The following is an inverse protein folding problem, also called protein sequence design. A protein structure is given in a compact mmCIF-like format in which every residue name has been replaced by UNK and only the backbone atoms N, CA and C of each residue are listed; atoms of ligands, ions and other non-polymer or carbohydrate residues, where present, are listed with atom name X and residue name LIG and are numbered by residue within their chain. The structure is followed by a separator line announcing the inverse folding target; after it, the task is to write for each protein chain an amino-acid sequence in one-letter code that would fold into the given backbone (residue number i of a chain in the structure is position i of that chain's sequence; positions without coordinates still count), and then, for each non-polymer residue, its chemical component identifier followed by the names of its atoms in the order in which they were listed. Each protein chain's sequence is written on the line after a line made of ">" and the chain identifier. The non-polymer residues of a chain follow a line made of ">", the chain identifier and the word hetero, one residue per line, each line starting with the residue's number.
data_IF_427177592925
#
_entry.id   IF_427177592925
#
_cell.length_a   1.000
_cell.length_b   1.000
_cell.length_c   1.000
_cell.angle_alpha   90.00
_cell.angle_beta   90.00
_cell.angle_gamma   90.00
#
_symmetry.space_group_name_H-M   'P 1'
#
loop_
_entity.id
_entity.type
_entity.pdbx_description
1 polymer ?
#
# COMPACT_ATOMS: atom_id res chain seq x y z
N UNK A 1 -7.33 -3.14 22.29
CA UNK A 1 -6.68 -3.75 21.66
C UNK A 1 -5.72 -3.09 20.37
N UNK A 2 -4.63 -3.41 20.47
CA UNK A 2 -3.53 -2.65 19.88
C UNK A 2 -3.65 -3.41 18.57
N UNK A 3 -4.52 -3.91 18.34
CA UNK A 3 -4.01 -4.56 17.05
C UNK A 3 -3.34 -4.01 15.75
N UNK A 4 -3.71 -2.65 15.40
CA UNK A 4 -3.05 -1.89 13.92
C UNK A 4 -1.90 -1.62 14.63
N UNK A 5 -1.56 -0.79 15.84
CA UNK A 5 -0.38 -0.44 16.77
C UNK A 5 0.69 -1.78 16.52
N UNK A 6 0.39 -2.56 16.85
CA UNK A 6 1.28 -3.62 17.42
C UNK A 6 1.70 -4.18 15.43
N UNK A 7 0.94 -4.32 14.68
CA UNK A 7 0.76 -5.14 13.45
C UNK A 7 1.28 -3.91 12.22
N UNK A 8 1.87 -2.59 12.65
CA UNK A 8 1.98 -1.69 11.77
C UNK A 8 3.11 -2.24 10.64
N UNK A 9 4.30 -2.68 11.20
CA UNK A 9 5.42 -3.23 10.82
C UNK A 9 5.04 -4.49 9.41
N UNK A 10 3.94 -5.14 10.59
CA UNK A 10 3.53 -6.77 9.63
C UNK A 10 2.66 -6.10 8.35
N UNK A 11 1.47 -4.91 8.47
CA UNK A 11 1.31 -4.32 7.84
C UNK A 11 1.80 -3.82 6.45
N UNK A 12 2.91 -2.86 6.84
CA UNK A 12 3.72 -2.34 6.06
C UNK A 12 3.79 -4.19 5.10
N UNK A 13 4.85 -4.49 5.38
CA UNK A 13 4.64 -6.11 4.63
C UNK A 13 4.03 -6.54 3.78
N UNK A 14 2.99 -6.95 4.51
CA UNK A 14 2.04 -7.68 3.56
C UNK A 14 1.49 -6.59 2.46
N UNK A 15 1.20 -5.60 3.03
CA UNK A 15 0.47 -4.73 2.01
C UNK A 15 1.19 -4.40 0.68
N UNK A 16 2.65 -4.32 1.03
CA UNK A 16 3.97 -3.80 0.50
C UNK A 16 4.50 -4.47 -0.47
N UNK A 17 3.97 -5.72 -0.19
CA UNK A 17 4.48 -7.31 -0.94
C UNK A 17 2.88 -7.15 -1.97
N UNK A 18 2.14 -7.33 -1.56
CA UNK A 18 0.71 -7.45 -2.58
C UNK A 18 0.73 -6.06 -3.39
N UNK A 19 1.16 -4.86 -3.26
CA UNK A 19 1.02 -3.81 -4.29
C UNK A 19 2.21 -3.67 -5.18
N UNK A 20 3.39 -4.13 -4.62
CA UNK A 20 4.15 -3.94 -5.59
C UNK A 20 4.37 -5.34 -6.45
N UNK A 21 3.41 -6.67 -6.14
CA UNK A 21 3.03 -7.77 -7.06
C UNK A 21 2.43 -7.39 -8.50
N UNK A 22 1.76 -6.49 -8.11
CA UNK A 22 0.49 -6.00 -9.31
C UNK A 22 1.25 -5.41 -10.20
N UNK A 23 0.54 -5.77 -11.25
CA UNK A 23 1.34 -5.40 -12.53
C UNK A 23 1.67 -3.79 -13.15
N UNK A 24 2.57 -3.38 -13.44
CA UNK A 24 2.88 -1.56 -13.48
C UNK A 24 2.85 -1.17 -12.49
N UNK A 25 3.64 -1.88 -10.85
CA UNK A 25 4.38 -1.04 -9.82
C UNK A 25 5.72 -1.58 -9.74
N UNK A 26 6.28 -0.33 -9.87
CA UNK A 26 8.16 -0.63 -9.44
C UNK A 26 8.16 -0.98 -8.67
N UNK A 27 7.81 -0.14 -7.14
CA UNK A 27 7.75 0.03 -5.80
C UNK A 27 7.20 0.94 -4.79
N UNK A 28 7.26 0.71 -3.83
CA UNK A 28 6.63 1.56 -3.24
C UNK A 28 7.41 3.01 -2.68
N UNK A 29 6.53 3.93 -2.86
CA UNK A 29 7.14 5.34 -2.64
C UNK A 29 7.27 5.86 -1.13
N UNK A 30 7.87 7.07 -0.85
CA UNK A 30 7.54 7.38 0.51
C UNK A 30 8.83 7.46 1.30
N UNK A 31 9.69 6.38 0.98
CA UNK A 31 11.11 6.50 1.82
C UNK A 31 11.85 7.66 1.44
N UNK A 32 12.70 8.07 2.02
CA UNK A 32 14.00 8.89 1.65
C UNK A 32 15.02 8.00 1.49
N UNK A 33 15.88 8.43 0.44
CA UNK A 33 17.40 7.80 -0.06
C UNK A 33 18.01 7.74 1.37
N UNK A 34 17.65 8.33 2.44
CA UNK A 34 18.63 8.36 3.32
C UNK A 34 18.24 7.70 4.50
N UNK A 35 16.99 7.31 4.31
CA UNK A 35 16.33 7.29 5.79
C UNK A 35 16.70 5.62 5.93
N UNK A 36 17.62 5.41 6.56
CA UNK A 36 18.61 4.22 6.55
C UNK A 36 17.63 3.56 7.81
N UNK A 37 17.71 2.39 8.52
CA UNK A 37 17.10 1.91 9.39
C UNK A 37 15.23 2.11 9.79
N UNK A 38 15.46 2.32 8.88
CA UNK A 38 13.31 2.66 8.36
C UNK A 38 13.30 1.07 8.00
N UNK A 39 11.93 0.33 8.75
CA UNK A 39 12.02 -0.88 8.26
C UNK A 39 10.43 -0.54 7.47
N UNK A 40 11.01 -1.65 6.86
CA UNK A 40 9.27 -2.16 5.74
C UNK A 40 9.25 -1.03 4.84
N UNK A 41 8.14 -1.24 4.26
CA UNK A 41 8.37 -0.53 2.54
C UNK A 41 7.74 1.09 3.80
N UNK A 42 8.08 2.38 3.02
CA UNK A 42 7.52 3.52 3.57
C UNK A 42 6.26 4.35 3.35
N UNK A 43 6.00 3.77 2.17
CA UNK A 43 4.45 4.41 1.68
C UNK A 43 3.42 3.75 1.90
N UNK A 44 2.80 2.95 3.17
CA UNK A 44 1.75 2.36 3.48
C UNK A 44 1.54 3.05 4.81
N UNK A 45 0.39 3.30 5.11
CA UNK A 45 -0.03 3.44 6.17
C UNK A 45 -2.00 3.27 6.22
N UNK A 46 -1.91 3.06 7.39
CA UNK A 46 -2.98 1.97 8.05
C UNK A 46 -3.56 2.48 9.08
N UNK A 47 -4.77 2.79 9.14
CA UNK A 47 -5.55 3.36 9.76
C UNK A 47 -7.08 3.27 10.38
N UNK A 48 -7.41 3.20 11.38
CA UNK A 48 -8.91 3.35 11.84
C UNK A 48 -9.52 4.23 10.67
N UNK A 49 -11.32 4.23 10.22
CA UNK A 49 -12.09 4.59 9.97
C UNK A 49 -13.12 3.98 10.20
N UNK A 50 -13.59 4.20 11.50
CA UNK A 50 -14.94 4.40 11.86
C UNK A 50 -14.89 2.65 12.08
N UNK A 51 -15.95 1.88 11.57
CA UNK A 51 -15.78 -0.08 12.18
C UNK A 51 -14.89 -0.69 10.98
N UNK A 52 -14.41 0.48 10.29
CA UNK A 52 -13.14 -0.58 9.25
C UNK A 52 -11.94 0.27 9.48
N UNK A 53 -11.19 -0.07 8.24
CA UNK A 53 -9.85 0.48 8.38
C UNK A 53 -10.13 1.32 6.52
N UNK A 54 -8.83 2.14 6.77
CA UNK A 54 -8.43 3.01 5.52
C UNK A 54 -6.90 2.96 5.35
N UNK A 55 -6.18 2.56 3.97
CA UNK A 55 -5.11 2.42 3.68
C UNK A 55 -4.90 3.80 2.95
N UNK A 56 -3.58 4.04 2.75
CA UNK A 56 -3.31 4.97 2.20
C UNK A 56 -1.64 4.48 1.59
N UNK A 57 -1.81 4.82 0.34
CA UNK A 57 -0.46 4.06 -0.94
C UNK A 57 0.40 5.16 -1.36
N UNK A 58 1.55 4.89 -1.12
CA UNK A 58 2.26 5.92 -2.23
C UNK A 58 3.16 4.67 -2.80
N UNK A 59 2.84 4.83 -4.32
CA UNK A 59 3.77 3.78 -5.24
C UNK A 59 4.10 5.00 -6.82
N UNK A 60 4.96 4.21 -6.69
CA UNK A 60 6.10 4.33 -8.46
C UNK A 60 5.35 3.21 -9.28
N UNK A 61 5.19 3.67 -10.30
CA UNK A 61 4.49 2.89 -11.55
C UNK A 61 5.68 2.93 -12.93
N UNK A 62 5.51 2.23 -13.44
CA UNK A 62 5.84 2.36 -15.04
C UNK A 62 5.01 3.04 -15.96
N UNK A 63 6.52 4.09 -16.69
CA UNK A 63 5.64 5.28 -17.14
C UNK A 63 5.31 4.30 -18.72
N UNK A 64 3.73 5.12 -19.02
CA UNK A 64 2.96 4.96 -20.31
C UNK A 64 2.05 3.61 -19.59
N UNK A 65 1.44 3.42 -18.76
CA UNK A 65 0.55 2.22 -18.42
C UNK A 65 -0.68 2.96 -18.03
N UNK A 66 -1.89 2.14 -18.06
CA UNK A 66 -3.09 2.74 -18.12
C UNK A 66 -3.05 2.91 -16.47
N UNK A 67 -3.30 4.09 -15.50
CA UNK A 67 -3.04 4.75 -14.44
C UNK A 67 -4.81 3.75 -13.70
N UNK A 68 -5.45 4.18 -14.50
CA UNK A 68 -6.82 3.64 -13.87
C UNK A 68 -6.76 2.23 -13.71
N UNK A 69 -6.25 1.39 -14.56
CA UNK A 69 -6.48 0.01 -14.13
C UNK A 69 -5.43 -0.42 -13.12
N UNK A 70 -4.20 0.28 -12.67
CA UNK A 70 -3.58 -0.23 -11.91
C UNK A 70 -3.65 0.31 -10.78
N UNK A 71 -4.58 1.16 -10.83
CA UNK A 71 -5.08 2.05 -9.09
C UNK A 71 -6.18 0.68 -8.65
N UNK A 72 -6.65 0.18 -9.84
CA UNK A 72 -7.93 -0.46 -9.49
C UNK A 72 -7.19 -1.99 -9.15
N UNK A 73 -6.58 -2.35 -9.71
CA UNK A 73 -5.90 -3.57 -9.38
C UNK A 73 -5.49 -3.45 -7.92
N UNK A 74 -4.65 -2.08 -7.67
CA UNK A 74 -3.47 -2.46 -6.49
C UNK A 74 -5.50 -2.09 -5.40
N UNK A 75 -6.20 -1.59 -5.75
CA UNK A 75 -7.25 -1.15 -4.91
C UNK A 75 -7.78 -2.75 -4.36
N UNK A 76 -8.19 -3.75 -4.92
CA UNK A 76 -8.95 -5.48 -4.91
C UNK A 76 -7.83 -6.03 -4.14
N UNK A 77 -6.62 -5.83 -4.50
CA UNK A 77 -5.41 -6.79 -3.77
C UNK A 77 -5.06 -6.45 -2.42
N UNK A 78 -5.28 -5.17 -2.42
CA UNK A 78 -4.88 -4.58 -0.92
C UNK A 78 -6.14 -4.78 0.22
N UNK A 79 -7.35 -4.40 -0.21
CA UNK A 79 -8.35 -4.67 0.34
C UNK A 79 -8.41 -6.26 0.58
N UNK A 80 -8.75 -6.91 -0.41
CA UNK A 80 -8.53 -8.54 0.12
C UNK A 80 -7.11 -8.90 1.00
N UNK A 81 -6.26 -8.09 0.45
CA UNK A 81 -4.64 -8.81 1.57
C UNK A 81 -5.30 -8.20 3.37
N UNK A 82 -5.75 -6.70 3.13
CA UNK A 82 -6.05 -6.64 5.17
C UNK A 82 -7.04 -6.78 5.12
N UNK A 83 -7.88 -7.38 4.14
CA UNK A 83 -9.53 -7.87 5.04
C UNK A 83 -9.06 -9.21 5.55
N UNK A 84 -8.21 -10.04 4.64
CA UNK A 84 -7.84 -11.51 4.99
C UNK A 84 -7.23 -11.52 6.15
N UNK A 85 -6.22 -10.58 6.99
CA UNK A 85 -5.52 -10.26 7.78
C UNK A 85 -6.09 -10.16 9.46
N UNK A 86 -7.08 -9.07 8.48
CA UNK A 86 -7.59 -8.53 10.11
C UNK A 86 -8.84 -8.57 10.28
N UNK A 87 -10.18 -9.29 9.21
CA UNK A 87 -11.43 -9.41 9.51
C UNK A 87 -11.79 -8.18 9.15
N UNK A 88 -11.16 -7.28 9.14
CA UNK A 88 -12.07 -5.97 9.20
C UNK A 88 -12.27 -5.74 8.04
N UNK A 89 -13.28 -4.50 7.35
CA UNK A 89 -13.50 -4.21 6.44
C UNK A 89 -12.78 -2.87 5.97
N UNK A 90 -11.96 -3.36 4.94
CA UNK A 90 -11.37 -1.99 4.09
C UNK A 90 -12.06 -0.92 3.47
N UNK A 91 -12.76 0.20 4.08
CA UNK A 91 -13.42 0.98 3.52
C UNK A 91 -12.86 1.81 2.46
N UNK A 92 -11.62 2.10 2.61
CA UNK A 92 -11.40 3.23 1.40
C UNK A 92 -9.80 2.79 1.47
N UNK A 93 -9.06 2.67 -0.04
CA UNK A 93 -7.95 2.69 -0.26
C UNK A 93 -7.51 3.91 -1.22
N UNK A 94 -6.47 5.10 -0.51
CA UNK A 94 -6.11 6.35 -1.41
C UNK A 94 -5.05 5.61 -2.31
N UNK A 95 -4.87 5.78 -3.14
CA UNK A 95 -3.73 4.94 -3.96
C UNK A 95 -2.82 6.51 -4.62
N UNK A 96 -1.54 7.00 -4.42
CA UNK A 96 -1.04 8.01 -4.96
C UNK A 96 0.51 7.53 -5.46
N UNK A 97 0.21 8.35 -6.41
CA UNK A 97 1.07 8.11 -7.84
C UNK A 97 2.24 8.94 -7.93
N UNK A 98 3.06 8.69 -6.75
CA UNK A 98 4.38 9.65 -6.56
C UNK A 98 5.62 10.22 -7.72
N UNK A 99 5.68 8.90 -9.06
CA UNK A 99 6.31 8.76 -9.82
C UNK A 99 6.00 8.19 -10.58
N UNK A 100 6.73 8.12 -11.97
CA UNK A 100 6.04 7.17 -13.31
C UNK A 100 8.07 7.14 -13.43
N UNK A 101 8.40 5.60 -13.68
CA UNK A 101 9.39 5.65 -14.28
C UNK A 101 9.62 4.95 -15.70
N UNK A 102 10.62 5.68 -16.36
CA UNK A 102 10.61 4.76 -17.69
C UNK A 102 11.89 3.64 -17.68
N UNK A 103 11.15 2.60 -18.26
CA UNK A 103 11.62 1.11 -18.06
C UNK A 103 12.57 0.94 -20.18
#
# INVERSE_FOLDING_TARGET
>A
MGLIEVSQDYFNEIVGSAVTSCFGVVGMAGGKPGSLGRRGPQGVRIYRDGPGLSVDLHILVTYGLNISAVVRSIHSRVAYTVEGATGLEVRKVNVFVDGMLHR
#
